data_IF_952658094186
#
_entry.id   IF_952658094186
#
_cell.length_a   1.000
_cell.length_b   1.000
_cell.length_c   1.000
_cell.angle_alpha   90.00
_cell.angle_beta   90.00
_cell.angle_gamma   90.00
#
_symmetry.space_group_name_H-M   'P 1'
#
loop_
_entity.id
_entity.type
_entity.pdbx_description
1 polymer ?
#
# COMPACT_ATOMS: atom_id res chain seq x y z
N UNK A 1 1.53 32.90 -9.48
CA UNK A 1 3.08 33.74 -9.34
C UNK A 1 4.21 32.72 -8.48
N UNK A 2 4.88 32.53 -9.87
CA UNK A 2 6.16 31.61 -9.83
C UNK A 2 7.27 32.36 -8.86
N UNK A 3 7.62 32.11 -7.55
CA UNK A 3 8.09 33.25 -6.62
C UNK A 3 9.44 32.18 -5.87
N UNK A 4 10.46 32.95 -7.15
CA UNK A 4 11.77 32.24 -7.05
C UNK A 4 12.54 32.27 -5.62
N UNK A 5 12.48 31.52 -4.67
CA UNK A 5 13.08 31.68 -3.07
C UNK A 5 14.30 31.68 -2.83
N UNK A 6 15.18 31.51 -4.25
CA UNK A 6 16.39 31.90 -4.19
C UNK A 6 16.99 32.91 -3.90
N UNK A 7 16.04 33.91 -4.00
CA UNK A 7 16.55 35.38 -4.62
C UNK A 7 16.01 36.33 -3.52
N UNK A 8 14.74 35.58 -2.75
CA UNK A 8 14.33 36.21 -1.38
C UNK A 8 14.93 36.23 -0.39
N UNK A 9 15.80 36.93 0.40
CA UNK A 9 16.69 37.31 1.91
C UNK A 9 15.41 36.84 2.76
N UNK A 10 15.53 36.21 3.34
CA UNK A 10 14.54 35.40 4.54
C UNK A 10 15.04 34.80 5.67
N UNK A 11 14.47 34.77 6.63
CA UNK A 11 15.29 34.15 8.00
C UNK A 11 15.10 32.82 8.02
N UNK A 12 15.27 32.54 8.92
CA UNK A 12 15.35 30.76 9.45
C UNK A 12 13.42 30.54 9.38
N UNK A 13 13.33 31.84 10.31
CA UNK A 13 11.76 31.38 10.55
C UNK A 13 10.44 31.41 9.94
N UNK A 14 11.17 32.93 8.66
CA UNK A 14 10.51 33.02 7.83
C UNK A 14 10.45 32.15 6.74
N UNK A 15 11.55 31.10 6.56
CA UNK A 15 11.14 29.77 5.41
C UNK A 15 10.43 28.79 5.78
N UNK A 16 10.64 28.60 7.28
CA UNK A 16 9.28 27.74 8.36
C UNK A 16 8.40 27.69 7.87
N UNK A 17 7.57 29.51 7.90
CA UNK A 17 6.83 29.77 7.85
C UNK A 17 6.18 29.58 6.49
N UNK A 18 6.87 29.40 5.42
CA UNK A 18 6.70 29.60 3.97
C UNK A 18 6.64 28.29 3.72
N UNK A 19 7.16 27.15 4.32
CA UNK A 19 6.64 26.08 3.57
C UNK A 19 5.59 25.31 4.48
N UNK A 20 5.26 25.82 5.63
CA UNK A 20 4.11 25.61 6.37
C UNK A 20 2.47 26.17 5.84
N UNK A 21 3.02 27.15 5.07
CA UNK A 21 1.50 28.12 4.76
C UNK A 21 1.44 27.50 3.09
N UNK A 22 2.35 26.89 2.28
CA UNK A 22 2.27 26.45 1.37
C UNK A 22 1.49 24.75 1.51
N UNK A 23 2.43 24.02 2.32
CA UNK A 23 1.92 22.93 3.15
C UNK A 23 0.47 22.92 2.83
N UNK A 24 -0.05 24.05 3.86
CA UNK A 24 -1.29 24.23 4.22
C UNK A 24 -2.29 24.08 3.21
N UNK A 25 -2.26 25.05 2.37
CA UNK A 25 -2.54 25.64 0.81
C UNK A 25 -2.68 24.55 -0.17
N UNK A 26 -1.50 23.40 -0.24
CA UNK A 26 -1.67 22.30 -0.51
C UNK A 26 -3.13 21.32 -0.16
N UNK A 27 -2.95 21.09 1.57
CA UNK A 27 -3.97 19.98 1.79
C UNK A 27 -5.04 20.97 1.88
N UNK A 28 -5.27 22.16 1.93
CA UNK A 28 -7.25 22.81 1.93
C UNK A 28 -7.64 22.08 0.62
N UNK A 29 -6.73 21.84 -0.75
CA UNK A 29 -7.13 21.64 -1.70
C UNK A 29 -7.53 20.32 -2.21
N UNK A 30 -6.80 19.22 -1.69
CA UNK A 30 -6.72 18.07 -1.95
C UNK A 30 -8.31 16.91 -1.88
N UNK A 31 -9.13 17.93 -0.69
CA UNK A 31 -10.39 17.71 -0.61
C UNK A 31 -11.57 17.90 -1.72
N UNK A 32 -11.50 19.30 -1.81
CA UNK A 32 -12.51 19.85 -2.69
C UNK A 32 -11.67 19.52 -4.09
N UNK A 33 -10.17 18.72 -4.49
CA UNK A 33 -10.04 17.96 -5.58
C UNK A 33 -10.60 16.62 -6.15
N UNK A 34 -10.50 16.02 -4.58
CA UNK A 34 -11.14 14.50 -4.73
C UNK A 34 -12.53 14.34 -5.33
N UNK A 35 -13.52 15.87 -4.42
CA UNK A 35 -14.81 15.75 -4.96
C UNK A 35 -15.14 16.08 -6.29
N UNK A 36 -14.62 17.15 -7.07
CA UNK A 36 -15.11 17.64 -8.28
C UNK A 36 -14.01 16.57 -8.91
N UNK A 37 -12.95 15.58 -8.81
CA UNK A 37 -12.65 14.53 -9.65
C UNK A 37 -13.70 12.76 -9.74
N UNK A 38 -14.37 13.24 -8.73
CA UNK A 38 -15.20 11.94 -7.73
C UNK A 38 -16.16 12.42 -8.66
N UNK A 39 -16.89 13.03 -8.56
CA UNK A 39 -18.16 13.85 -9.39
C UNK A 39 -17.90 14.17 -10.92
N UNK A 40 -16.72 14.54 -11.32
CA UNK A 40 -16.79 14.12 -13.33
C UNK A 40 -16.41 12.84 -13.51
N UNK A 41 -15.93 11.89 -12.81
CA UNK A 41 -15.76 10.33 -13.18
C UNK A 41 -17.33 9.63 -12.90
N UNK A 42 -18.02 9.76 -11.75
CA UNK A 42 -19.36 9.97 -11.47
C UNK A 42 -19.88 9.61 -12.53
N UNK A 43 -19.96 11.18 -12.98
CA UNK A 43 -20.62 11.87 -14.43
C UNK A 43 -20.43 11.41 -15.55
N UNK A 44 -19.16 10.76 -16.05
CA UNK A 44 -18.71 10.59 -16.70
C UNK A 44 -18.55 11.79 -17.76
N UNK A 45 -18.41 12.98 -17.05
CA UNK A 45 -17.91 14.20 -18.04
C UNK A 45 -16.71 14.56 -18.59
N UNK A 46 -15.64 13.23 -18.84
CA UNK A 46 -14.66 13.20 -19.26
C UNK A 46 -15.21 12.94 -20.72
N UNK A 47 -15.80 11.95 -20.93
CA UNK A 47 -16.15 11.54 -22.27
C UNK A 47 -17.19 12.71 -23.20
N UNK A 48 -17.73 13.28 -22.60
CA UNK A 48 -18.02 14.64 -22.98
C UNK A 48 -16.66 15.41 -23.86
N UNK A 49 -15.65 15.37 -23.36
CA UNK A 49 -14.31 15.82 -23.56
C UNK A 49 -13.40 14.81 -25.04
N UNK A 50 -14.39 13.49 -25.07
CA UNK A 50 -13.74 12.78 -26.19
C UNK A 50 -13.40 11.78 -25.44
N UNK A 51 -12.68 11.87 -24.06
CA UNK A 51 -11.68 10.55 -23.59
C UNK A 51 -12.46 9.54 -23.60
N UNK A 52 -11.89 8.41 -23.49
CA UNK A 52 -12.66 6.85 -23.38
C UNK A 52 -12.62 6.55 -21.76
N UNK A 53 -11.18 6.83 -21.32
CA UNK A 53 -10.95 6.41 -19.59
C UNK A 53 -10.41 7.41 -19.32
N UNK A 54 -10.87 7.66 -17.76
CA UNK A 54 -10.50 8.78 -16.54
C UNK A 54 -8.96 9.29 -16.41
N UNK A 55 -8.35 8.11 -16.46
CA UNK A 55 -7.00 8.09 -16.47
C UNK A 55 -6.21 8.92 -17.57
N UNK A 56 -7.01 8.72 -18.86
CA UNK A 56 -6.65 9.75 -19.87
C UNK A 56 -6.62 10.93 -19.71
N UNK A 57 -7.94 11.20 -19.15
CA UNK A 57 -8.56 12.23 -19.17
C UNK A 57 -7.87 13.47 -18.14
N UNK A 58 -7.39 13.03 -17.10
CA UNK A 58 -6.52 13.58 -15.67
C UNK A 58 -5.33 13.76 -16.00
N UNK A 59 -4.38 13.27 -17.11
CA UNK A 59 -3.12 13.07 -17.72
C UNK A 59 -3.10 13.79 -18.31
N UNK A 60 -3.97 13.74 -19.44
CA UNK A 60 -3.87 14.98 -20.92
C UNK A 60 -4.35 16.58 -20.03
N UNK A 61 -5.49 16.59 -19.76
CA UNK A 61 -6.06 17.55 -18.95
C UNK A 61 -5.29 18.73 -18.40
N UNK A 62 -4.67 17.56 -16.96
CA UNK A 62 -4.58 18.50 -15.72
C UNK A 62 -2.57 17.99 -15.37
N UNK A 63 -2.08 16.96 -16.45
CA UNK A 63 -0.53 16.50 -16.33
C UNK A 63 -0.74 15.90 -14.95
N UNK A 64 -1.85 15.24 -14.46
CA UNK A 64 -2.25 14.39 -13.30
C UNK A 64 -2.06 13.01 -13.49
N UNK A 65 -0.86 12.12 -12.56
CA UNK A 65 -0.73 10.89 -12.86
C UNK A 65 -2.52 9.96 -12.57
N UNK A 66 -2.53 9.05 -13.07
CA UNK A 66 -3.94 8.98 -12.72
C UNK A 66 -4.27 7.92 -11.62
N UNK A 67 -2.65 7.47 -10.59
CA UNK A 67 -2.77 6.87 -9.56
C UNK A 67 -3.27 7.75 -8.67
N UNK A 68 -2.51 9.36 -8.86
CA UNK A 68 -3.20 10.49 -7.74
C UNK A 68 -4.25 10.70 -7.56
N UNK A 69 -5.04 11.07 -8.93
CA UNK A 69 -6.63 11.53 -8.83
C UNK A 69 -7.01 10.27 -8.25
N UNK A 70 -6.41 9.01 -8.42
CA UNK A 70 -7.74 8.18 -7.82
C UNK A 70 -7.54 7.88 -6.03
N UNK A 71 -6.54 8.12 -5.73
CA UNK A 71 -6.09 8.34 -4.13
C UNK A 71 -6.81 9.42 -3.79
N UNK A 72 -7.10 10.61 -4.66
CA UNK A 72 -7.74 12.32 -4.13
C UNK A 72 -9.38 11.91 -3.90
N UNK A 73 -9.85 11.24 -4.83
CA UNK A 73 -11.32 10.68 -5.14
C UNK A 73 -11.65 9.57 -4.01
N UNK A 74 -10.46 8.53 -3.48
CA UNK A 74 -10.50 7.53 -3.17
C UNK A 74 -10.76 7.86 -1.43
N UNK A 75 -9.93 9.34 -1.07
CA UNK A 75 -10.10 10.38 0.63
C UNK A 75 -11.58 10.50 0.48
N UNK A 76 -11.84 11.48 -0.62
CA UNK A 76 -13.08 12.54 -0.67
C UNK A 76 -14.61 10.97 -0.42
N UNK A 77 -14.26 10.30 -0.98
CA UNK A 77 -15.46 8.86 -1.31
C UNK A 77 -15.47 8.22 -0.22
N UNK A 78 -14.53 7.74 0.97
CA UNK A 78 -14.12 7.27 2.05
C UNK A 78 -14.57 7.76 3.25
N UNK A 79 -13.85 8.82 3.06
CA UNK A 79 -13.67 9.75 4.93
C UNK A 79 -14.93 10.75 4.96
N UNK A 80 -15.11 11.40 3.74
CA UNK A 80 -16.48 12.16 3.70
C UNK A 80 -17.48 11.71 3.24
N UNK A 81 -17.89 10.87 2.15
CA UNK A 81 -19.12 10.52 2.23
C UNK A 81 -19.46 9.29 2.30
N UNK A 82 -18.76 8.09 2.85
CA UNK A 82 -19.18 7.06 3.66
C UNK A 82 -19.06 7.00 4.94
N UNK A 83 -17.76 8.04 5.41
CA UNK A 83 -17.70 7.94 6.89
C UNK A 83 -18.56 8.88 7.57
N UNK A 84 -18.71 9.94 6.63
CA UNK A 84 -19.29 11.33 7.53
C UNK A 84 -18.70 12.20 8.05
N UNK A 85 -16.79 11.97 8.00
CA UNK A 85 -15.98 13.16 8.84
C UNK A 85 -16.31 14.05 8.23
N UNK A 86 -16.04 15.74 9.08
CA UNK A 86 -16.07 17.20 8.26
C UNK A 86 -15.05 16.99 7.67
N UNK A 87 -14.80 18.12 6.67
CA UNK A 87 -14.04 18.41 6.09
C UNK A 87 -12.37 18.89 6.60
N UNK A 88 -12.51 19.61 7.88
CA UNK A 88 -11.92 20.38 8.80
C UNK A 88 -10.80 19.04 8.83
N UNK A 89 -11.05 18.28 9.77
CA UNK A 89 -10.66 16.91 10.57
C UNK A 89 -9.94 16.12 9.50
N UNK A 90 -10.51 15.86 8.20
CA UNK A 90 -9.86 15.12 6.99
C UNK A 90 -9.00 16.38 6.62
N UNK A 91 -8.86 17.39 6.33
CA UNK A 91 -7.62 17.99 5.77
C UNK A 91 -6.44 18.15 6.91
N UNK A 92 -6.69 18.41 8.54
CA UNK A 92 -5.95 18.51 9.43
C UNK A 92 -4.83 16.81 9.60
N UNK A 93 -5.89 16.10 9.74
CA UNK A 93 -5.30 14.60 9.33
C UNK A 93 -3.93 14.90 8.00
N UNK A 94 -4.22 14.86 6.97
CA UNK A 94 -3.60 14.98 5.97
C UNK A 94 -3.92 14.10 4.88
N UNK A 95 -3.54 13.92 3.55
CA UNK A 95 -3.36 13.23 2.22
C UNK A 95 -2.98 11.86 2.97
N UNK A 96 -1.91 11.87 3.43
CA UNK A 96 -0.97 11.06 3.47
C UNK A 96 -1.20 10.09 3.98
N UNK A 97 -1.42 10.23 6.05
CA UNK A 97 -1.77 9.55 6.45
C UNK A 97 -3.06 8.93 6.38
N UNK A 98 -4.10 9.49 5.76
CA UNK A 98 -5.33 8.78 5.29
C UNK A 98 -5.31 7.80 4.30
N UNK A 99 -3.94 7.97 3.40
CA UNK A 99 -4.02 7.23 2.60
C UNK A 99 -3.41 6.04 2.90
N UNK A 100 -2.68 6.07 4.30
CA UNK A 100 -2.05 5.01 4.85
C UNK A 100 -2.62 3.73 5.33
N UNK A 101 -3.64 4.87 6.36
CA UNK A 101 -4.76 4.25 7.09
C UNK A 101 -5.82 3.40 6.44
N UNK A 102 -5.91 3.83 5.22
CA UNK A 102 -7.27 3.60 4.31
C UNK A 102 -7.89 2.17 3.86
N UNK A 103 -6.41 1.33 3.97
CA UNK A 103 -6.94 0.05 3.78
C UNK A 103 -7.59 -0.97 5.15
N UNK A 104 -7.08 -0.27 6.25
CA UNK A 104 -7.12 -0.68 7.30
C UNK A 104 -9.23 0.09 7.95
N UNK A 105 -9.42 1.58 7.39
CA UNK A 105 -10.69 1.71 7.73
C UNK A 105 -11.68 0.83 6.35
N UNK A 106 -11.24 0.63 5.08
CA UNK A 106 -12.47 0.68 3.73
C UNK A 106 -13.32 -0.26 4.45
N UNK A 107 -12.69 -1.26 5.06
CA UNK A 107 -13.54 -2.61 5.26
C UNK A 107 -13.23 -2.96 6.55
N UNK A 108 -13.24 -2.06 7.70
CA UNK A 108 -13.51 -2.69 9.00
C UNK A 108 -14.25 -2.28 10.03
N UNK A 109 -14.53 -2.60 11.02
CA UNK A 109 -16.22 -1.82 12.04
C UNK A 109 -15.76 -0.74 12.27
N UNK A 110 -17.02 -0.11 11.94
CA UNK A 110 -16.85 1.15 12.64
C UNK A 110 -16.09 1.51 13.86
N UNK A 111 -15.75 1.05 14.85
CA UNK A 111 -14.94 1.40 15.88
C UNK A 111 -12.89 1.12 15.71
N UNK A 112 -13.27 0.11 14.91
CA UNK A 112 -11.88 -0.19 14.40
C UNK A 112 -11.10 1.23 13.39
N UNK A 113 -12.17 1.75 12.38
CA UNK A 113 -12.46 2.75 11.10
C UNK A 113 -11.87 4.07 12.47
N UNK A 114 -12.66 3.79 13.62
CA UNK A 114 -12.36 5.46 14.43
C UNK A 114 -11.24 5.41 15.31
N UNK A 115 -10.52 4.13 15.59
CA UNK A 115 -9.32 4.10 16.19
C UNK A 115 -8.15 4.20 15.22
N UNK A 116 -8.23 4.00 14.34
CA UNK A 116 -7.25 4.15 13.24
C UNK A 116 -7.42 5.68 12.47
N UNK A 117 -8.39 5.97 12.63
CA UNK A 117 -8.72 7.73 12.18
C UNK A 117 -8.15 8.45 13.56
N UNK A 118 -8.50 8.11 14.75
CA UNK A 118 -7.85 8.77 15.89
C UNK A 118 -5.95 9.11 15.72
N UNK A 119 -5.58 7.36 15.67
CA UNK A 119 -4.38 7.52 15.62
C UNK A 119 -3.64 8.19 14.44
N UNK A 120 -3.92 8.84 13.28
CA UNK A 120 -3.85 9.36 12.33
C UNK A 120 -3.99 10.51 12.35
N UNK A 121 -4.61 11.12 13.39
CA UNK A 121 -4.64 12.15 13.96
C UNK A 121 -3.64 13.13 14.93
N UNK A 122 -3.72 11.89 15.98
CA UNK A 122 -2.83 12.14 17.16
C UNK A 122 -0.86 11.46 16.87
N UNK A 123 -0.76 11.07 16.18
CA UNK A 123 0.83 10.07 15.95
C UNK A 123 1.34 10.87 14.64
N UNK A 124 2.42 11.24 14.63
CA UNK A 124 3.81 11.23 13.75
C UNK A 124 3.59 10.61 12.35
N UNK A 125 3.48 10.94 11.09
CA UNK A 125 3.66 9.91 10.27
C UNK A 125 4.45 8.99 10.31
N UNK A 126 5.52 9.22 10.63
CA UNK A 126 7.05 8.05 11.22
C UNK A 126 6.46 7.15 11.80
N UNK A 127 5.27 6.69 12.73
CA UNK A 127 5.54 6.31 14.02
C UNK A 127 4.16 5.22 13.32
N UNK A 128 3.45 6.13 13.23
CA UNK A 128 1.80 5.37 12.20
C UNK A 128 2.60 4.10 11.53
N UNK A 129 3.35 4.67 10.50
CA UNK A 129 3.97 3.97 9.29
C UNK A 129 4.44 2.67 9.94
N UNK A 130 5.93 2.77 11.46
CA UNK A 130 5.88 2.05 11.57
C UNK A 130 4.91 0.84 12.23
N UNK A 131 4.18 1.29 13.24
CA UNK A 131 3.15 0.73 13.62
C UNK A 131 2.30 -0.05 12.33
N UNK A 132 1.79 0.27 11.07
CA UNK A 132 1.23 -0.46 10.12
C UNK A 132 2.23 -1.41 9.47
N UNK A 133 3.69 -0.77 9.35
CA UNK A 133 4.49 -2.23 9.25
C UNK A 133 4.75 -3.54 10.00
N UNK A 134 4.67 -2.91 11.14
CA UNK A 134 4.91 -4.35 12.06
C UNK A 134 3.56 -4.86 12.46
N UNK A 135 2.47 -4.23 12.10
CA UNK A 135 0.81 -5.07 12.09
C UNK A 135 0.82 -5.82 10.51
N UNK A 136 1.31 -5.36 9.59
CA UNK A 136 1.36 -6.29 8.25
C UNK A 136 2.21 -7.33 8.52
N UNK A 137 3.64 -7.41 8.97
CA UNK A 137 4.76 -8.27 9.49
C UNK A 137 3.98 -9.56 10.11
N UNK A 138 3.09 -8.76 11.89
CA UNK A 138 2.45 -10.00 12.26
C UNK A 138 1.42 -10.41 11.62
N UNK A 139 0.67 -10.03 11.07
CA UNK A 139 -0.17 -10.98 10.04
C UNK A 139 0.30 -11.58 9.24
N UNK A 140 1.19 -11.46 8.45
CA UNK A 140 1.88 -12.51 7.61
C UNK A 140 2.58 -13.19 8.10
N UNK A 141 3.12 -13.16 9.36
CA UNK A 141 3.59 -14.11 10.04
C UNK A 141 2.34 -15.27 10.77
N UNK A 142 1.20 -14.59 11.04
CA UNK A 142 -0.15 -15.78 11.59
C UNK A 142 -0.61 -16.14 10.19
N UNK A 143 -0.51 -15.25 9.02
CA UNK A 143 -0.79 -16.07 8.41
C UNK A 143 -0.07 -17.73 7.35
N UNK A 144 1.14 -17.49 8.01
CA UNK A 144 1.75 -18.56 7.22
C UNK A 144 1.15 -19.63 7.13
N UNK A 145 1.27 -20.83 6.53
CA UNK A 145 0.69 -22.23 6.41
C UNK A 145 1.64 -23.15 6.51
N UNK A 146 1.67 -24.34 6.76
CA UNK A 146 2.57 -24.97 7.09
C UNK A 146 3.17 -25.14 5.71
N UNK A 147 3.29 -24.89 4.91
CA UNK A 147 3.84 -25.38 3.63
C UNK A 147 4.92 -23.95 3.88
N UNK A 148 4.34 -23.01 3.87
CA UNK A 148 5.22 -21.80 3.89
C UNK A 148 6.24 -22.12 5.18
N UNK A 149 6.22 -22.78 6.26
CA UNK A 149 7.20 -22.62 7.37
C UNK A 149 8.11 -23.97 6.98
N UNK A 150 7.28 -24.69 5.55
CA UNK A 150 8.53 -26.09 5.67
C UNK A 150 9.50 -26.12 4.50
N UNK A 151 9.03 -24.88 3.80
CA UNK A 151 9.99 -24.61 2.61
C UNK A 151 10.52 -23.11 3.22
N UNK A 152 10.35 -22.48 4.31
CA UNK A 152 11.48 -21.31 5.05
C UNK A 152 12.74 -22.41 5.54
N UNK A 153 12.20 -23.33 6.10
CA UNK A 153 12.88 -24.38 7.29
C UNK A 153 13.91 -25.27 6.13
N UNK A 154 13.33 -25.51 5.03
CA UNK A 154 14.40 -26.12 3.66
C UNK A 154 15.00 -25.07 3.73
N UNK A 155 14.95 -23.61 2.92
CA UNK A 155 15.94 -23.17 2.73
C UNK A 155 17.11 -22.87 3.34
N UNK A 156 16.63 -22.33 4.95
CA UNK A 156 17.43 -21.99 5.53
C UNK A 156 18.65 -23.07 5.87
N UNK A 157 17.89 -24.48 6.29
CA UNK A 157 19.25 -25.44 6.06
C UNK A 157 19.73 -25.73 5.16
N UNK A 158 19.26 -25.13 3.73
CA UNK A 158 19.91 -25.44 2.54
C UNK A 158 21.02 -24.21 1.88
N UNK A 159 20.99 -23.08 2.36
CA UNK A 159 21.62 -21.89 2.87
C UNK A 159 23.08 -21.76 3.61
N UNK A 160 22.16 -22.34 5.04
CA UNK A 160 23.20 -22.94 5.67
C UNK A 160 24.42 -23.97 5.46
N UNK A 161 23.67 -25.18 4.91
CA UNK A 161 24.47 -26.34 4.30
C UNK A 161 25.83 -25.97 3.42
N UNK A 162 25.43 -25.22 2.23
CA UNK A 162 25.65 -24.75 0.98
C UNK A 162 26.72 -23.50 1.19
N UNK A 163 26.42 -22.87 2.57
CA UNK A 163 27.28 -21.70 2.71
C UNK A 163 26.85 -20.41 1.70
N UNK A 164 25.71 -20.69 1.31
CA UNK A 164 25.75 -19.19 -0.34
C UNK A 164 24.67 -18.45 -0.02
N UNK A 165 24.64 -17.35 -1.07
CA UNK A 165 23.24 -17.10 -1.35
C UNK A 165 21.92 -17.56 -1.84
N UNK A 166 20.85 -16.94 -1.79
CA UNK A 166 19.51 -17.73 -2.08
C UNK A 166 19.72 -17.68 -3.99
N UNK A 167 20.41 -16.62 -4.04
CA UNK A 167 20.81 -17.08 -5.78
C UNK A 167 21.23 -17.79 -6.22
N UNK A 168 22.36 -18.03 -5.22
CA UNK A 168 23.26 -19.29 -5.97
C UNK A 168 22.65 -20.41 -5.56
N UNK A 169 21.75 -20.56 -4.86
CA UNK A 169 21.38 -22.10 -4.12
C UNK A 169 20.47 -22.53 -5.57
N UNK A 170 19.39 -21.47 -5.50
CA UNK A 170 18.61 -21.89 -7.10
C UNK A 170 18.99 -22.00 -8.01
N UNK A 171 20.73 -21.37 -8.53
CA UNK A 171 21.69 -21.83 -9.40
C UNK A 171 21.85 -23.01 -9.35
N UNK A 172 22.28 -23.67 -8.42
CA UNK A 172 23.13 -24.82 -8.04
C UNK A 172 21.42 -25.89 -8.22
N UNK A 173 20.59 -25.95 -7.61
CA UNK A 173 19.18 -26.75 -8.05
C UNK A 173 18.98 -26.23 -9.10
N UNK A 174 18.67 -25.50 -9.81
CA UNK A 174 18.68 -25.52 -11.50
C UNK A 174 19.31 -26.55 -12.36
N UNK A 175 21.10 -26.56 -11.86
CA UNK A 175 22.08 -27.61 -11.97
C UNK A 175 21.21 -28.84 -11.74
N UNK A 176 21.39 -29.24 -10.91
CA UNK A 176 20.92 -30.54 -10.32
C UNK A 176 19.72 -31.19 -11.05
N UNK A 177 18.98 -30.25 -11.49
CA UNK A 177 17.08 -30.80 -12.12
C UNK A 177 17.53 -30.37 -13.63
N UNK A 178 18.51 -30.09 -14.10
CA UNK A 178 18.53 -29.54 -15.42
C UNK A 178 18.47 -31.26 -16.32
N UNK A 179 18.75 -32.14 -16.00
CA UNK A 179 18.29 -33.15 -17.16
C UNK A 179 17.62 -34.31 -16.28
N UNK A 180 16.98 -33.86 -15.58
CA UNK A 180 15.90 -34.50 -14.67
C UNK A 180 15.00 -34.86 -15.34
N UNK A 181 14.26 -36.31 -15.58
CA UNK A 181 12.69 -36.74 -15.66
C UNK A 181 11.98 -35.74 -14.99
N UNK A 182 10.87 -34.78 -15.56
CA UNK A 182 9.94 -34.28 -14.88
C UNK A 182 9.18 -34.54 -14.77
N UNK A 183 8.44 -35.93 -15.08
CA UNK A 183 7.32 -36.89 -14.93
C UNK A 183 7.80 -37.50 -13.91
N UNK A 184 8.57 -37.95 -13.88
CA UNK A 184 9.17 -39.20 -12.52
C UNK A 184 9.53 -38.23 -10.98
N UNK A 185 9.85 -37.03 -11.40
CA UNK A 185 9.86 -35.88 -10.35
C UNK A 185 8.39 -35.40 -10.33
N UNK A 186 7.58 -35.30 -10.38
CA UNK A 186 5.84 -34.92 -10.49
C UNK A 186 5.45 -35.95 -9.56
N UNK A 187 5.69 -37.46 -9.96
CA UNK A 187 5.28 -38.35 -9.34
C UNK A 187 5.41 -38.40 -7.82
N UNK A 188 6.92 -38.68 -7.70
CA UNK A 188 7.55 -38.44 -6.65
C UNK A 188 7.10 -37.48 -5.82
N UNK A 189 7.04 -36.09 -5.97
CA UNK A 189 6.58 -34.97 -5.63
C UNK A 189 4.83 -34.77 -5.27
N UNK A 190 4.22 -35.56 -5.54
CA UNK A 190 2.44 -35.84 -5.34
C UNK A 190 2.97 -36.91 -4.52
N UNK A 191 3.33 -37.81 -4.57
CA UNK A 191 3.89 -39.02 -3.53
C UNK A 191 4.13 -38.67 -2.23
N UNK A 192 5.04 -37.81 -2.22
CA UNK A 192 5.86 -36.92 -0.85
C UNK A 192 4.48 -35.75 -0.41
N UNK A 193 3.34 -35.08 -1.09
CA UNK A 193 2.70 -33.94 -0.82
C UNK A 193 1.65 -35.09 -0.16
N UNK A 194 0.92 -35.73 -0.33
CA UNK A 194 -0.08 -37.12 0.26
C UNK A 194 0.83 -37.88 1.60
N UNK A 195 1.97 -37.83 1.61
CA UNK A 195 2.24 -38.34 2.42
C UNK A 195 1.96 -37.44 4.08
N UNK A 196 2.46 -36.04 3.84
CA UNK A 196 3.49 -34.84 4.26
C UNK A 196 1.61 -34.52 4.79
N UNK A 197 0.36 -34.38 3.70
CA UNK A 197 -0.97 -34.29 4.28
C UNK A 197 -1.14 -34.72 5.31
N UNK A 198 -0.95 -36.71 5.03
CA UNK A 198 -1.41 -37.59 5.99
C UNK A 198 -0.79 -37.08 7.63
N UNK A 199 0.40 -36.94 7.48
CA UNK A 199 1.36 -36.83 8.92
C UNK A 199 0.67 -35.62 9.71
N UNK A 200 -0.28 -34.80 9.04
CA UNK A 200 -1.00 -33.34 9.67
C UNK A 200 -2.13 -33.63 10.24
N UNK A 201 -2.87 -34.66 9.82
CA UNK A 201 -4.15 -35.26 10.18
C UNK A 201 -4.15 -35.71 11.79
N UNK A 202 -5.01 -34.76 12.85
CA UNK A 202 -4.88 -35.41 13.99
C UNK A 202 -5.73 -37.16 13.82
N UNK A 203 -4.26 -37.97 14.36
CA UNK A 203 -5.03 -39.02 14.94
C UNK A 203 -6.33 -39.29 16.19
N UNK A 204 -7.33 -39.36 15.40
CA UNK A 204 -8.77 -39.29 16.06
C UNK A 204 -8.78 -40.97 17.45
#
# INVERSE_FOLDING_TARGET
MNTDFKNVEMTADEKMQAVTNLKKTMEDNFVSMGQLLSEIKRTKLFKRKGYKKFKDFVENEFNMAGSFASKLIGIYELYIQKLDIDETSVKEIGLDKLNMIKPFVKDASYQESEEWIEKAENKPTVDLREEIKDLRKKKKEQEKTLQDIYVEQFFEKMLNFFNCSRKELNFNLALFFQDSDLEEIRSKINQRKRRFEKEQEPQV
#
